data_IF_484486915565
#
_entry.id   IF_484486915565
#
_cell.length_a   1.000
_cell.length_b   1.000
_cell.length_c   1.000
_cell.angle_alpha   90.00
_cell.angle_beta   90.00
_cell.angle_gamma   90.00
#
_symmetry.space_group_name_H-M   'P 1'
#
loop_
_entity.id
_entity.type
_entity.pdbx_description
1 polymer ?
#
# COMPACT_ATOMS: atom_id res chain seq x y z
N UNK A 1 -9.59 -6.03 -28.58
CA UNK A 1 -10.84 -5.10 -29.52
C UNK A 1 -10.16 -4.67 -30.99
N UNK A 2 -10.55 -5.51 -31.68
CA UNK A 2 -10.06 -5.16 -33.50
C UNK A 2 -10.68 -4.00 -33.94
N UNK A 3 -10.00 -3.12 -34.73
CA UNK A 3 -10.74 -1.85 -35.33
C UNK A 3 -9.83 -2.38 -36.95
N UNK A 4 -10.67 -2.46 -37.88
CA UNK A 4 -10.68 -2.30 -39.42
C UNK A 4 -10.82 -1.25 -39.79
N UNK A 5 -10.35 -0.05 -40.16
CA UNK A 5 -10.39 0.88 -41.61
C UNK A 5 -9.58 0.96 -42.33
N UNK A 6 -9.04 1.12 -43.56
CA UNK A 6 -8.19 1.93 -44.69
C UNK A 6 -6.32 2.25 -44.04
N UNK A 7 -5.85 1.36 -45.30
CA UNK A 7 -4.90 1.29 -46.01
C UNK A 7 -3.63 2.09 -45.59
N UNK A 8 -3.38 2.59 -43.85
CA UNK A 8 -2.04 2.60 -42.89
C UNK A 8 -2.37 1.94 -41.88
N UNK A 9 -3.24 0.82 -41.62
CA UNK A 9 -3.58 0.09 -40.66
C UNK A 9 -2.46 -0.44 -39.69
N UNK A 10 -2.79 0.72 -38.81
CA UNK A 10 -2.01 0.47 -37.32
C UNK A 10 -2.52 -0.86 -36.86
N UNK A 11 -1.65 -1.75 -36.55
CA UNK A 11 -2.26 -3.36 -35.99
C UNK A 11 -1.92 -3.31 -34.54
N UNK A 12 -2.31 -3.19 -33.65
CA UNK A 12 -1.58 -3.68 -32.12
C UNK A 12 -2.46 -4.87 -31.65
N UNK A 13 -1.53 -6.30 -31.52
CA UNK A 13 -1.47 -7.09 -31.12
C UNK A 13 -0.81 -7.17 -29.46
N UNK A 14 -1.31 -7.66 -28.46
CA UNK A 14 -1.18 -7.46 -27.32
C UNK A 14 -1.27 -8.65 -26.76
N UNK A 15 -0.58 -9.47 -26.20
CA UNK A 15 -0.14 -11.04 -25.85
C UNK A 15 0.42 -10.60 -24.37
N UNK A 16 -0.48 -11.43 -22.82
CA UNK A 16 0.26 -11.12 -21.87
C UNK A 16 -0.09 -13.07 -21.15
N UNK A 17 0.76 -13.37 -20.64
CA UNK A 17 1.41 -14.54 -20.68
C UNK A 17 1.69 -14.08 -18.77
N UNK A 18 0.64 -15.65 -18.27
CA UNK A 18 0.28 -15.91 -17.00
C UNK A 18 0.46 -17.22 -16.79
N UNK A 19 1.18 -17.25 -15.69
CA UNK A 19 1.65 -18.27 -14.97
C UNK A 19 0.77 -18.87 -13.42
N UNK A 20 0.36 -20.08 -13.47
CA UNK A 20 -0.38 -20.31 -12.48
C UNK A 20 -0.11 -20.86 -11.32
N UNK A 21 0.29 -20.10 -9.92
CA UNK A 21 1.05 -21.03 -8.76
C UNK A 21 0.06 -22.14 -7.79
N UNK A 22 0.29 -22.42 -6.57
CA UNK A 22 -0.49 -23.21 -5.60
C UNK A 22 -1.80 -22.50 -5.35
N UNK A 23 -1.16 -20.60 -5.18
CA UNK A 23 -2.53 -20.33 -4.19
C UNK A 23 -2.59 -18.38 -5.03
N UNK A 24 -1.67 -18.17 -5.51
CA UNK A 24 -1.78 -17.16 -6.55
C UNK A 24 -1.25 -17.21 -8.07
N UNK A 25 -2.54 -16.36 -9.06
CA UNK A 25 -1.35 -16.60 -10.25
C UNK A 25 -0.51 -15.07 -10.48
N UNK A 26 0.60 -14.71 -11.57
CA UNK A 26 1.60 -13.85 -11.75
C UNK A 26 1.40 -13.74 -13.26
N UNK A 27 1.38 -12.52 -13.67
CA UNK A 27 1.76 -12.48 -14.96
C UNK A 27 3.84 -12.16 -14.91
N UNK A 28 3.83 -12.78 -16.19
CA UNK A 28 5.29 -13.22 -16.56
C UNK A 28 5.77 -12.04 -17.53
N UNK A 29 5.13 -11.88 -18.64
CA UNK A 29 5.15 -10.66 -19.34
C UNK A 29 4.04 -9.96 -20.33
N UNK A 30 4.44 -8.97 -20.89
CA UNK A 30 3.09 -8.53 -21.97
C UNK A 30 3.99 -8.42 -23.02
N UNK A 31 3.85 -9.04 -24.53
CA UNK A 31 4.34 -8.89 -25.84
C UNK A 31 3.11 -8.15 -26.20
N UNK A 32 3.78 -6.74 -26.84
CA UNK A 32 3.14 -6.11 -27.99
C UNK A 32 3.47 -6.04 -28.88
N UNK A 33 3.34 -6.44 -30.54
CA UNK A 33 2.97 -6.58 -31.70
C UNK A 33 2.85 -5.68 -32.34
N UNK A 34 3.40 -4.67 -32.91
CA UNK A 34 2.81 -3.53 -33.55
C UNK A 34 3.23 -3.21 -34.99
N UNK A 35 2.04 -3.16 -36.01
CA UNK A 35 2.49 -3.02 -37.20
C UNK A 35 2.21 -1.43 -37.20
N UNK A 36 3.60 -0.95 -37.73
CA UNK A 36 3.10 0.49 -38.24
C UNK A 36 4.10 0.85 -39.64
N UNK A 37 3.35 1.06 -40.36
CA UNK A 37 4.25 1.19 -42.28
C UNK A 37 4.60 0.39 -42.56
N UNK A 38 3.90 -1.13 -42.18
CA UNK A 38 4.80 -2.29 -42.76
C UNK A 38 6.39 -3.16 -42.17
N UNK A 39 6.26 -2.30 -41.00
CA UNK A 39 7.51 -2.67 -40.37
C UNK A 39 6.69 -3.41 -38.86
N UNK A 40 6.81 -4.81 -38.73
CA UNK A 40 6.79 -5.15 -37.29
C UNK A 40 7.60 -5.23 -36.24
N UNK A 41 7.03 -4.62 -35.01
CA UNK A 41 8.11 -4.14 -33.82
C UNK A 41 7.07 -4.96 -32.79
N UNK A 42 8.33 -5.62 -32.58
CA UNK A 42 7.93 -6.69 -31.00
C UNK A 42 8.45 -6.52 -29.87
N UNK A 43 7.81 -5.78 -29.00
CA UNK A 43 8.52 -5.18 -27.74
C UNK A 43 7.59 -6.12 -26.60
N UNK A 44 8.78 -6.41 -25.66
CA UNK A 44 8.59 -7.56 -24.62
C UNK A 44 9.07 -6.32 -23.50
N UNK A 45 7.80 -6.56 -22.38
CA UNK A 45 7.59 -5.67 -21.04
C UNK A 45 7.51 -6.88 -19.95
N UNK A 46 8.22 -7.07 -19.12
CA UNK A 46 8.42 -7.66 -17.90
C UNK A 46 7.46 -7.25 -16.85
N UNK A 47 6.80 -7.90 -16.79
CA UNK A 47 5.35 -8.36 -15.67
C UNK A 47 5.85 -7.96 -13.72
N UNK A 48 7.18 -8.48 -13.71
CA UNK A 48 7.83 -8.33 -12.40
C UNK A 48 9.04 -7.88 -12.60
N UNK A 49 8.76 -6.48 -12.36
CA UNK A 49 10.08 -5.63 -12.41
C UNK A 49 10.56 -5.25 -10.95
N UNK A 50 11.84 -5.67 -10.87
CA UNK A 50 12.89 -4.83 -9.88
C UNK A 50 13.17 -3.43 -10.35
N UNK A 51 13.23 -2.45 -10.08
CA UNK A 51 13.48 -1.73 -10.31
C UNK A 51 14.43 -1.35 -9.13
N UNK A 52 15.71 -1.21 -9.43
CA UNK A 52 16.74 -1.23 -8.63
C UNK A 52 17.20 0.39 -8.18
N UNK A 53 16.39 1.51 -8.84
CA UNK A 53 16.57 2.76 -7.86
C UNK A 53 14.82 3.06 -7.56
N UNK A 54 13.73 1.86 -7.31
CA UNK A 54 12.59 2.01 -6.76
C UNK A 54 12.65 0.99 -5.32
N UNK A 55 12.45 1.32 -4.49
CA UNK A 55 12.33 0.43 -3.60
C UNK A 55 10.89 -0.96 -3.67
N UNK A 56 10.30 -0.21 -4.46
CA UNK A 56 8.84 -0.42 -4.41
C UNK A 56 8.76 -2.08 -5.50
N UNK A 57 9.02 -3.21 -4.85
CA UNK A 57 8.56 -4.25 -5.47
C UNK A 57 7.38 -4.38 -6.77
N UNK A 58 7.14 -4.27 -7.86
CA UNK A 58 5.91 -4.09 -8.53
C UNK A 58 6.29 -5.47 -9.10
N UNK A 59 4.97 -6.43 -9.12
CA UNK A 59 4.53 -7.57 -9.67
C UNK A 59 2.96 -7.71 -9.76
N UNK A 60 2.47 -7.60 -10.94
CA UNK A 60 0.92 -8.00 -11.52
C UNK A 60 0.85 -9.32 -11.05
N UNK A 61 0.28 -9.66 -9.41
CA UNK A 61 -0.25 -11.06 -9.52
C UNK A 61 -1.24 -10.81 -7.98
N UNK A 62 -2.47 -11.62 -8.46
CA UNK A 62 -3.63 -11.50 -7.55
C UNK A 62 -3.51 -12.63 -6.85
N UNK A 63 -4.10 -13.47 -5.67
CA UNK A 63 -4.59 -14.78 -5.22
C UNK A 63 -5.79 -15.23 -6.02
N UNK A 64 -5.79 -17.00 -6.04
CA UNK A 64 -7.07 -16.90 -6.63
C UNK A 64 -8.28 -16.59 -6.29
N UNK A 65 -9.31 -16.77 -6.90
CA UNK A 65 -10.73 -15.66 -6.82
C UNK A 65 -10.64 -14.73 -6.85
N UNK A 66 -9.54 -13.78 -7.41
CA UNK A 66 -9.26 -12.14 -7.04
C UNK A 66 -9.14 -11.90 -8.35
N UNK A 67 -9.67 -10.57 -8.76
CA UNK A 67 -9.25 -9.82 -9.83
C UNK A 67 -8.48 -8.55 -9.53
N UNK A 68 -7.17 -8.70 -9.82
CA UNK A 68 -6.26 -7.44 -10.11
C UNK A 68 -6.82 -6.26 -10.84
N UNK A 69 -6.67 -5.09 -10.30
CA UNK A 69 -7.11 -4.13 -10.45
C UNK A 69 -5.74 -2.87 -10.36
N UNK A 70 -5.71 -2.30 -10.97
CA UNK A 70 -5.08 -0.33 -11.14
C UNK A 70 -5.36 -0.15 -11.71
N UNK A 71 -5.25 1.68 -11.26
CA UNK A 71 -6.00 2.27 -12.04
C UNK A 71 -4.82 2.91 -13.24
N UNK A 72 -3.67 3.33 -12.33
CA UNK A 72 -2.52 3.60 -13.41
C UNK A 72 -1.02 2.80 -13.64
N UNK A 73 -1.04 2.09 -14.40
CA UNK A 73 -0.01 1.06 -14.50
C UNK A 73 0.92 1.28 -15.51
N UNK A 74 2.46 1.39 -15.54
CA UNK A 74 3.12 1.61 -16.35
C UNK A 74 4.53 0.25 -16.34
N UNK A 75 4.00 -0.46 -17.67
CA UNK A 75 5.12 -1.19 -17.86
C UNK A 75 6.48 -0.83 -18.82
N UNK A 76 7.59 -0.86 -18.05
CA UNK A 76 8.89 -0.44 -18.63
C UNK A 76 9.36 -1.50 -19.43
N UNK A 77 10.17 -0.95 -20.75
CA UNK A 77 11.09 -1.98 -21.48
C UNK A 77 12.07 -0.46 -22.05
N UNK A 78 13.20 -1.33 -22.30
CA UNK A 78 14.08 -0.40 -22.66
C UNK A 78 14.19 0.68 -23.40
N UNK A 79 13.30 0.58 -24.48
CA UNK A 79 13.17 1.62 -24.97
C UNK A 79 11.45 2.75 -25.50
N UNK A 80 10.83 1.80 -24.89
CA UNK A 80 9.58 2.13 -24.72
C UNK A 80 8.33 1.93 -23.42
N UNK A 81 7.44 2.30 -23.52
CA UNK A 81 6.68 2.72 -22.07
C UNK A 81 5.46 2.52 -22.07
N UNK A 82 4.80 1.42 -21.45
CA UNK A 82 3.55 0.77 -21.84
C UNK A 82 2.76 1.61 -20.77
N UNK A 83 1.93 2.19 -20.93
CA UNK A 83 0.97 2.92 -19.80
C UNK A 83 -0.34 1.98 -19.97
N UNK A 84 -1.12 1.54 -18.68
CA UNK A 84 -2.15 0.98 -19.25
C UNK A 84 -3.17 1.59 -17.95
N UNK A 85 -4.51 2.27 -18.59
CA UNK A 85 -5.36 3.10 -17.80
C UNK A 85 -6.34 2.09 -17.18
N UNK A 86 -6.88 1.72 -16.24
CA UNK A 86 -7.97 1.02 -15.74
C UNK A 86 -7.98 -0.18 -15.96
N UNK A 87 -6.69 -0.91 -15.45
CA UNK A 87 -6.61 -2.37 -15.42
C UNK A 87 -7.23 -3.31 -15.06
N UNK A 88 -8.31 -4.06 -15.33
CA UNK A 88 -8.78 -4.70 -14.74
C UNK A 88 -8.44 -6.66 -15.23
N UNK A 89 -7.88 -7.51 -14.63
CA UNK A 89 -7.16 -9.25 -14.83
C UNK A 89 -7.81 -9.98 -13.89
N UNK A 90 -8.20 -11.49 -14.67
CA UNK A 90 -8.47 -12.32 -14.07
C UNK A 90 -8.10 -13.78 -14.87
N UNK A 91 -7.05 -14.11 -14.89
CA UNK A 91 -6.58 -15.19 -15.74
C UNK A 91 -7.43 -17.05 -14.69
N UNK A 92 -8.10 -17.06 -15.80
CA UNK A 92 -8.80 -18.41 -15.38
C UNK A 92 -10.34 -18.21 -14.43
N UNK A 93 -11.05 -17.97 -15.17
CA UNK A 93 -12.41 -17.27 -14.51
C UNK A 93 -13.20 -18.49 -14.70
N UNK A 94 -13.45 -18.80 -13.14
CA UNK A 94 -14.40 -19.79 -12.21
C UNK A 94 -15.78 -19.86 -12.59
N UNK A 95 -15.94 -20.28 -14.16
CA UNK A 95 -17.10 -20.33 -14.81
C UNK A 95 -18.34 -19.00 -14.55
N UNK A 96 -18.36 -18.34 -14.23
CA UNK A 96 -19.29 -17.07 -14.02
C UNK A 96 -18.29 -15.82 -15.44
N UNK A 97 -19.09 -15.31 -15.84
CA UNK A 97 -18.57 -14.10 -17.17
C UNK A 97 -18.42 -12.36 -15.77
N UNK A 98 -18.50 -12.44 -14.39
CA UNK A 98 -17.47 -11.28 -14.08
C UNK A 98 -17.07 -11.55 -12.60
N UNK A 99 -15.91 -10.52 -12.82
CA UNK A 99 -14.47 -10.39 -12.39
C UNK A 99 -14.94 -10.64 -10.47
N UNK A 100 -14.08 -11.26 -10.32
CA UNK A 100 -14.22 -12.03 -8.96
C UNK A 100 -13.21 -10.91 -8.05
N UNK A 101 -13.72 -11.22 -6.35
CA UNK A 101 -13.43 -9.76 -5.78
C UNK A 101 -12.02 -8.79 -6.00
N UNK A 102 -11.95 -7.85 -5.32
CA UNK A 102 -10.92 -6.83 -6.68
C UNK A 102 -9.64 -7.02 -5.63
N UNK A 103 -8.11 -7.51 -6.16
CA UNK A 103 -7.25 -7.16 -5.56
C UNK A 103 -6.28 -5.92 -6.21
N UNK A 104 -6.37 -4.79 -5.40
CA UNK A 104 -5.92 -3.68 -5.85
C UNK A 104 -4.09 -3.43 -6.05
N UNK A 105 -3.56 -2.41 -6.77
CA UNK A 105 -2.06 -2.72 -7.13
C UNK A 105 -1.68 -1.85 -5.71
N UNK A 106 -2.40 -0.94 -5.21
CA UNK A 106 -1.44 -0.37 -3.92
C UNK A 106 -2.14 -1.18 -2.20
N UNK A 107 -1.01 -0.96 -2.04
CA UNK A 107 -0.93 -1.70 -0.45
C UNK A 107 -2.06 -0.40 0.42
N UNK A 108 -2.81 -1.05 1.13
CA UNK A 108 -3.79 -0.13 2.21
C UNK A 108 -2.50 0.76 3.22
N UNK A 109 -1.25 0.11 3.54
CA UNK A 109 -0.51 0.81 4.51
C UNK A 109 0.99 0.53 3.87
N UNK A 110 1.68 1.64 3.55
CA UNK A 110 2.71 1.91 2.65
C UNK A 110 3.60 1.83 4.14
N UNK A 111 5.20 1.60 4.35
CA UNK A 111 6.07 1.57 4.95
C UNK A 111 6.59 2.69 5.41
N UNK A 112 6.35 3.70 4.51
CA UNK A 112 6.24 5.19 5.16
C UNK A 112 4.88 5.35 6.33
N UNK A 113 3.91 5.29 6.22
CA UNK A 113 2.55 5.18 7.15
C UNK A 113 2.71 4.18 8.40
N UNK A 114 3.07 3.15 7.91
CA UNK A 114 3.25 2.11 8.89
C UNK A 114 4.16 2.57 10.13
N UNK A 115 5.65 3.21 9.64
CA UNK A 115 6.45 3.60 10.75
C UNK A 115 6.08 4.83 11.28
N UNK A 116 5.49 5.61 10.50
CA UNK A 116 4.98 7.01 10.83
C UNK A 116 4.36 6.51 11.73
N UNK A 117 3.01 5.93 11.70
CA UNK A 117 1.77 5.42 13.03
C UNK A 117 2.13 5.14 14.18
N UNK A 118 3.66 3.76 14.11
CA UNK A 118 4.05 3.69 14.98
C UNK A 118 4.94 4.31 16.08
N UNK A 119 5.67 5.27 15.37
CA UNK A 119 6.48 6.32 16.00
C UNK A 119 5.46 7.43 16.83
N UNK A 120 4.21 7.99 16.17
CA UNK A 120 3.33 8.69 16.38
C UNK A 120 2.77 7.67 17.72
N UNK A 121 2.71 6.88 18.03
CA UNK A 121 1.69 6.10 18.99
C UNK A 121 2.65 6.03 20.23
N UNK A 122 4.20 5.41 19.81
CA UNK A 122 5.05 5.85 21.05
C UNK A 122 4.92 7.04 21.50
N UNK A 123 5.15 7.99 20.89
CA UNK A 123 5.36 9.07 21.30
C UNK A 123 3.97 9.98 22.25
N UNK A 124 2.77 9.17 21.87
CA UNK A 124 1.05 9.29 22.59
C UNK A 124 1.01 8.30 23.67
N UNK A 125 2.03 7.40 23.95
CA UNK A 125 2.06 6.51 25.21
C UNK A 125 2.62 7.35 26.06
N UNK A 126 3.97 8.10 25.96
CA UNK A 126 4.92 8.56 26.74
C UNK A 126 3.92 10.37 27.30
N UNK A 127 3.15 10.32 25.73
CA UNK A 127 2.60 12.00 26.64
C UNK A 127 1.41 11.44 27.75
N UNK A 128 0.85 10.29 27.61
CA UNK A 128 -0.27 9.76 28.49
C UNK A 128 0.86 9.61 30.21
N UNK A 129 1.60 8.86 29.98
CA UNK A 129 2.51 8.79 30.94
C UNK A 129 2.55 9.46 31.44
N UNK A 130 3.28 11.05 30.97
CA UNK A 130 3.92 12.29 31.41
C UNK A 130 2.51 13.25 32.08
N UNK A 131 1.41 13.46 31.23
CA UNK A 131 0.17 13.85 31.86
C UNK A 131 -0.42 13.13 33.00
N UNK A 132 -0.21 11.77 33.21
CA UNK A 132 -0.80 10.95 34.21
C UNK A 132 0.21 11.26 35.46
N UNK A 133 1.47 11.54 35.32
CA UNK A 133 2.41 11.68 36.47
C UNK A 133 2.17 13.06 36.67
N UNK A 134 1.97 14.34 35.96
CA UNK A 134 1.88 15.67 36.09
C UNK A 134 0.18 15.96 36.99
N UNK A 135 -0.85 15.06 36.53
CA UNK A 135 -2.52 14.93 37.22
C UNK A 135 -1.95 14.48 38.59
N UNK A 136 -1.05 13.94 38.80
CA UNK A 136 -0.84 13.09 39.91
C UNK A 136 -0.11 14.00 41.51
N UNK A 137 0.08 14.88 40.89
CA UNK A 137 1.10 15.89 41.88
C UNK A 137 -0.14 16.63 43.01
N UNK A 138 0.06 15.97 44.41
CA UNK A 138 -0.43 16.77 44.98
C UNK A 138 0.17 17.67 45.60
N UNK A 139 -0.86 19.08 45.37
CA UNK A 139 0.23 20.19 46.15
C UNK A 139 0.12 20.02 47.52
N UNK A 140 0.94 19.62 47.96
CA UNK A 140 0.94 19.83 49.93
C UNK A 140 -0.13 20.64 50.64
N UNK A 141 -0.95 20.29 50.93
CA UNK A 141 -1.97 20.84 51.68
C UNK A 141 -1.87 21.16 53.41
N UNK A 142 -0.13 22.32 53.19
CA UNK A 142 -0.05 22.53 54.77
C UNK A 142 1.09 23.77 54.95
N UNK A 143 -0.16 24.70 54.47
CA UNK A 143 0.16 26.02 55.35
C UNK A 143 -1.36 26.20 55.98
N UNK A 144 -1.33 25.21 56.50
CA UNK A 144 -2.58 25.21 57.68
C UNK A 144 -2.01 25.54 59.02
N UNK A 145 -2.12 26.38 59.73
CA UNK A 145 -1.49 27.32 60.55
C UNK A 145 -0.78 26.55 62.02
N UNK A 146 -0.42 27.33 62.87
CA UNK A 146 0.60 26.67 63.70
C UNK A 146 -0.50 26.79 65.35
N UNK A 147 -1.05 25.81 65.72
CA UNK A 147 -1.45 25.58 67.22
C UNK A 147 -0.03 24.77 67.95
N UNK A 148 0.79 25.75 68.58
CA UNK A 148 1.77 24.89 69.90
C UNK A 148 0.86 24.41 71.04
N UNK A 149 1.04 23.19 71.28
CA UNK A 149 0.48 22.48 72.43
C UNK A 149 0.00 23.55 73.66
N UNK A 150 -1.08 24.23 73.96
CA UNK A 150 -0.77 24.84 75.52
C UNK A 150 -0.35 24.29 76.48
N UNK A 151 0.70 24.37 76.68
CA UNK A 151 1.05 23.74 78.06
C UNK A 151 0.20 24.38 79.45
N UNK A 152 -0.47 22.85 80.18
CA UNK A 152 -1.21 23.08 81.02
C UNK A 152 -0.33 22.80 82.03
N UNK A 153 0.36 24.14 82.61
CA UNK A 153 0.53 24.27 84.52
C UNK A 153 -0.02 23.25 85.31
N UNK A 154 0.13 22.41 85.78
CA UNK A 154 -0.60 22.19 87.23
C UNK A 154 -0.15 22.42 88.34
N UNK A 155 -0.97 23.67 88.88
CA UNK A 155 -1.00 24.01 90.32
C UNK A 155 -1.12 23.29 91.59
N UNK A 156 0.10 23.11 91.89
CA UNK A 156 -0.15 22.13 93.05
C UNK A 156 -0.67 23.16 94.47
N UNK A 157 -1.96 22.16 94.87
CA UNK A 157 -2.06 22.65 96.41
C UNK A 157 -1.92 21.04 96.85
#
# INVERSE_FOLDING_TARGET
>A
METKNNDDKLSLKIEMGFENQTLYWTCLNITVNAMINKTEIQTFFPCDHRDFSSDTYFAVRAPYDFSYTCSDIQFKSLDYILTIRDLQLEPGMSGFRVFSTDYSCTGFFTLEILTGLMTVFVMIIGLVVGIGMLSAIQTQDRFDDPKGKTISVPLTE
#
